data_IF_878990727302
#
_entry.id   IF_878990727302
#
_cell.length_a   1.000
_cell.length_b   1.000
_cell.length_c   1.000
_cell.angle_alpha   90.00
_cell.angle_beta   90.00
_cell.angle_gamma   90.00
#
_symmetry.space_group_name_H-M   'P 1'
#
loop_
_entity.id
_entity.type
_entity.pdbx_description
1 polymer ?
#
# COMPACT_ATOMS: atom_id res chain seq x y z
N UNK A 1 28.81 -18.82 -8.94
CA UNK A 1 28.69 -17.22 -9.89
C UNK A 1 27.91 -16.02 -9.12
N UNK A 2 27.61 -16.54 -7.74
CA UNK A 2 27.08 -15.31 -6.58
C UNK A 2 27.77 -14.40 -5.68
N UNK A 3 29.34 -14.42 -5.84
CA UNK A 3 30.31 -13.48 -5.15
C UNK A 3 30.78 -12.74 -5.78
N UNK A 4 30.48 -12.19 -7.18
CA UNK A 4 30.99 -10.54 -7.87
C UNK A 4 29.91 -9.90 -7.85
N UNK A 5 28.57 -10.07 -7.87
CA UNK A 5 27.17 -8.90 -8.28
C UNK A 5 26.31 -8.90 -7.06
N UNK A 6 26.45 -9.21 -5.68
CA UNK A 6 25.61 -9.43 -5.06
C UNK A 6 26.37 -8.83 -3.67
N UNK A 7 25.87 -7.52 -3.39
CA UNK A 7 26.10 -6.63 -2.21
C UNK A 7 25.86 -6.99 -0.78
N UNK A 8 24.88 -8.48 -0.62
CA UNK A 8 24.90 -9.28 0.47
C UNK A 8 26.27 -10.25 0.56
N UNK A 9 26.29 -10.48 -1.01
CA UNK A 9 27.86 -11.44 -0.92
C UNK A 9 29.14 -10.73 -0.74
N UNK A 10 29.09 -9.66 -0.80
CA UNK A 10 30.49 -8.35 -1.07
C UNK A 10 30.69 -7.92 0.33
N UNK A 11 29.26 -8.15 1.02
CA UNK A 11 29.40 -7.16 2.60
C UNK A 11 30.18 -7.95 3.07
N UNK A 12 31.90 -7.16 3.92
CA UNK A 12 32.48 -7.60 4.93
C UNK A 12 31.65 -7.03 6.24
N UNK A 13 31.36 -8.05 6.92
CA UNK A 13 30.74 -8.43 7.87
C UNK A 13 31.91 -7.44 9.41
N UNK A 14 31.45 -6.70 9.11
CA UNK A 14 32.75 -5.51 10.08
C UNK A 14 31.84 -5.02 10.99
N UNK A 15 30.23 -5.30 11.28
CA UNK A 15 29.18 -5.13 12.05
C UNK A 15 28.77 -6.37 12.04
N UNK A 16 28.47 -6.58 13.81
CA UNK A 16 27.78 -7.05 14.62
C UNK A 16 26.12 -7.29 14.41
N UNK A 17 25.69 -7.40 13.71
CA UNK A 17 24.01 -7.29 13.32
C UNK A 17 23.31 -9.00 13.49
N UNK A 18 22.81 -9.24 14.93
CA UNK A 18 22.90 -10.43 15.91
C UNK A 18 21.27 -10.28 15.92
N UNK A 19 20.61 -8.97 15.55
CA UNK A 19 19.12 -9.02 15.92
C UNK A 19 18.05 -8.86 15.16
N UNK A 20 16.80 -9.65 15.61
CA UNK A 20 15.70 -9.85 15.55
C UNK A 20 14.81 -8.79 16.36
N UNK A 21 13.79 -8.17 16.26
CA UNK A 21 13.01 -7.10 16.68
C UNK A 21 12.43 -7.21 18.04
N UNK A 22 12.59 -8.58 18.67
CA UNK A 22 13.01 -8.79 20.14
C UNK A 22 13.70 -9.26 21.27
N UNK A 23 15.24 -8.72 20.34
CA UNK A 23 16.48 -8.82 21.07
C UNK A 23 17.08 -9.84 21.76
N UNK A 24 16.92 -10.82 21.06
CA UNK A 24 17.85 -12.03 21.60
C UNK A 24 18.44 -12.66 20.14
N UNK A 25 19.79 -12.98 20.67
CA UNK A 25 20.81 -13.13 19.47
C UNK A 25 20.14 -14.17 18.60
N UNK A 26 20.34 -14.73 17.66
CA UNK A 26 19.67 -15.95 17.17
C UNK A 26 21.32 -17.06 17.12
N UNK A 27 22.02 -17.74 18.15
CA UNK A 27 23.03 -18.25 17.64
C UNK A 27 22.89 -19.57 16.53
N UNK A 28 22.65 -18.89 15.54
CA UNK A 28 22.43 -19.95 14.36
C UNK A 28 23.56 -20.48 14.03
N UNK A 29 23.59 -21.71 14.44
CA UNK A 29 24.95 -23.20 13.88
C UNK A 29 25.45 -22.96 12.27
N UNK A 30 26.11 -23.49 11.49
CA UNK A 30 26.77 -23.14 10.36
C UNK A 30 25.95 -24.08 9.79
N UNK A 31 25.45 -25.33 10.19
CA UNK A 31 24.35 -26.12 9.91
C UNK A 31 22.98 -25.35 9.36
N UNK A 32 22.02 -24.71 10.90
CA UNK A 32 21.07 -24.08 10.36
C UNK A 32 21.02 -22.77 9.55
N UNK A 33 22.19 -21.99 9.41
CA UNK A 33 22.40 -21.17 8.44
C UNK A 33 22.34 -22.43 6.76
N UNK A 34 22.61 -23.00 6.61
CA UNK A 34 22.95 -23.86 5.50
C UNK A 34 21.26 -24.47 4.92
N UNK A 35 20.64 -24.59 5.88
CA UNK A 35 19.13 -25.19 5.70
C UNK A 35 18.42 -24.01 6.02
N UNK A 36 18.12 -22.52 6.19
CA UNK A 36 17.79 -21.02 6.06
C UNK A 36 18.15 -20.92 4.90
N UNK A 37 19.33 -20.86 4.29
CA UNK A 37 20.21 -20.73 3.02
C UNK A 37 19.36 -21.25 1.64
N UNK A 38 19.37 -22.67 2.10
CA UNK A 38 18.42 -23.41 1.47
C UNK A 38 17.18 -22.94 1.01
N UNK A 39 16.67 -23.20 2.06
CA UNK A 39 15.24 -22.78 2.04
C UNK A 39 14.73 -21.39 1.70
N UNK A 40 15.41 -20.70 1.72
CA UNK A 40 15.46 -19.02 0.94
C UNK A 40 15.85 -19.14 -0.32
N UNK A 41 16.64 -20.00 -1.26
CA UNK A 41 17.25 -20.22 -2.19
C UNK A 41 16.28 -20.90 -3.03
N UNK A 42 15.51 -21.53 -2.02
CA UNK A 42 14.55 -22.27 -3.32
C UNK A 42 13.42 -21.70 -2.88
N UNK A 43 13.11 -20.55 -2.13
CA UNK A 43 11.82 -19.86 -2.57
C UNK A 43 12.14 -18.54 -3.09
N UNK A 44 13.62 -18.12 -3.41
CA UNK A 44 13.59 -17.11 -4.10
C UNK A 44 14.76 -17.37 -5.23
N UNK A 45 14.20 -17.15 -6.43
CA UNK A 45 15.16 -17.29 -7.75
C UNK A 45 15.87 -15.97 -7.70
N UNK A 46 17.28 -15.89 -8.18
CA UNK A 46 18.30 -14.64 -8.34
C UNK A 46 17.58 -13.82 -8.46
N UNK A 47 16.59 -13.72 -9.70
CA UNK A 47 15.85 -13.10 -10.59
C UNK A 47 14.57 -12.23 -9.36
N UNK A 48 14.12 -13.00 -8.65
CA UNK A 48 13.15 -12.95 -7.68
C UNK A 48 13.86 -12.00 -6.01
N UNK A 49 14.95 -12.46 -5.74
CA UNK A 49 15.60 -11.65 -5.02
C UNK A 49 15.96 -10.08 -5.37
N UNK A 50 16.05 -10.05 -6.45
CA UNK A 50 16.68 -8.60 -7.20
C UNK A 50 15.13 -7.90 -7.05
N UNK A 51 14.00 -8.83 -7.49
CA UNK A 51 12.82 -7.84 -7.48
C UNK A 51 12.52 -7.50 -6.16
N UNK A 52 12.65 -8.48 -5.09
CA UNK A 52 12.37 -8.04 -3.41
C UNK A 52 13.21 -6.80 -2.78
N UNK A 53 14.38 -7.24 -3.46
CA UNK A 53 15.79 -6.26 -2.92
C UNK A 53 15.01 -5.01 -3.47
N UNK A 54 14.68 -4.54 -4.70
CA UNK A 54 14.30 -3.37 -5.25
C UNK A 54 12.83 -2.93 -4.51
N UNK A 55 11.92 -3.65 -3.95
CA UNK A 55 10.69 -3.98 -3.50
C UNK A 55 10.24 -2.59 -1.97
N UNK A 56 11.46 -2.45 -1.35
CA UNK A 56 11.43 -2.43 0.10
C UNK A 56 12.33 -1.03 0.22
N UNK A 57 12.36 -0.02 -0.17
CA UNK A 57 12.70 1.39 0.37
C UNK A 57 11.53 1.81 1.39
N UNK A 58 12.70 2.63 2.53
CA UNK A 58 11.86 2.71 3.41
C UNK A 58 10.40 3.44 3.27
N UNK A 59 10.12 4.23 2.58
CA UNK A 59 8.85 4.90 1.58
C UNK A 59 8.03 3.63 1.45
N UNK A 60 8.90 2.87 0.65
CA UNK A 60 7.76 1.83 0.72
C UNK A 60 7.17 0.88 1.67
N UNK A 61 8.32 0.83 2.39
CA UNK A 61 7.61 -0.22 3.51
C UNK A 61 6.89 0.53 4.12
N UNK A 62 7.00 2.13 4.15
CA UNK A 62 5.75 2.75 5.26
C UNK A 62 4.20 2.75 4.48
N UNK A 63 4.75 2.82 3.19
CA UNK A 63 3.64 2.67 2.43
C UNK A 63 2.86 1.42 2.55
N UNK A 64 3.54 0.71 2.57
CA UNK A 64 2.81 -1.11 3.01
C UNK A 64 2.15 -0.78 4.20
N UNK A 65 3.08 -0.42 5.48
CA UNK A 65 2.71 -0.99 6.79
C UNK A 65 1.26 0.03 6.90
N UNK A 66 1.28 1.15 6.28
CA UNK A 66 -0.07 2.19 6.23
C UNK A 66 -1.72 1.35 5.74
N UNK A 67 -0.65 0.70 4.67
CA UNK A 67 -1.82 -0.07 4.07
C UNK A 67 -2.35 -1.24 4.81
N UNK A 68 -1.41 -1.78 5.37
CA UNK A 68 -1.91 -2.82 6.57
C UNK A 68 -2.67 -2.52 7.76
N UNK A 69 -2.39 -1.40 7.85
CA UNK A 69 -2.88 -0.93 9.23
C UNK A 69 -4.41 -0.21 8.99
N UNK A 70 -4.73 0.22 7.42
CA UNK A 70 -5.70 0.33 6.76
C UNK A 70 -7.04 -1.19 6.89
N UNK A 71 -5.97 -1.90 6.82
CA UNK A 71 -7.09 -3.00 6.90
C UNK A 71 -7.24 -4.34 8.58
N UNK A 72 -6.15 -4.23 9.52
CA UNK A 72 -5.88 -4.70 10.25
C UNK A 72 -5.85 -3.31 11.15
N UNK A 73 -6.55 -2.63 11.72
CA UNK A 73 -6.13 -1.24 12.32
C UNK A 73 -5.21 -1.41 14.08
N UNK A 74 -4.83 -0.76 14.51
CA UNK A 74 -4.01 -1.30 15.62
C UNK A 74 -4.85 -1.10 16.78
N UNK A 75 -5.97 -1.35 16.85
CA UNK A 75 -7.52 -0.72 17.72
C UNK A 75 -7.87 -2.35 17.62
N UNK A 76 -7.82 -2.89 16.50
CA UNK A 76 -8.41 -4.01 16.43
C UNK A 76 -8.51 -4.84 17.51
N UNK A 77 -9.40 -5.20 18.42
CA UNK A 77 -9.07 -6.11 19.60
C UNK A 77 -9.50 -7.74 19.13
N UNK A 78 -9.08 -7.81 17.96
CA UNK A 78 -9.73 -9.33 17.09
C UNK A 78 -8.50 -9.96 16.76
N UNK A 79 -7.62 -10.75 17.45
CA UNK A 79 -6.37 -11.02 17.56
C UNK A 79 -5.71 -11.82 16.21
N UNK A 80 -7.55 -13.07 16.39
CA UNK A 80 -7.27 -14.35 15.40
C UNK A 80 -7.47 -14.01 13.82
N UNK A 81 -7.58 -12.98 13.89
CA UNK A 81 -7.89 -12.56 12.05
C UNK A 81 -6.57 -11.82 11.88
N UNK A 82 -5.96 -11.58 12.27
CA UNK A 82 -5.15 -10.08 12.51
C UNK A 82 -4.21 -10.73 11.28
N UNK A 83 -3.52 -11.54 11.44
CA UNK A 83 -2.52 -12.29 10.71
C UNK A 83 -2.90 -12.51 9.47
N UNK A 84 -4.16 -13.19 8.93
CA UNK A 84 -4.93 -13.17 8.16
C UNK A 84 -4.95 -12.29 6.96
N UNK A 85 -5.52 -10.87 7.99
CA UNK A 85 -5.73 -9.40 6.93
C UNK A 85 -4.37 -8.47 6.67
N UNK A 86 -3.05 -9.09 7.52
CA UNK A 86 -1.86 -8.73 7.37
C UNK A 86 -1.53 -9.54 6.14
N UNK A 87 -1.60 -10.56 6.01
CA UNK A 87 -1.08 -11.34 4.75
C UNK A 87 -1.96 -11.32 3.41
N UNK A 88 -3.60 -10.57 4.06
CA UNK A 88 -4.00 -10.24 2.91
C UNK A 88 -3.86 -9.02 1.71
N UNK A 89 -3.05 -8.11 2.82
CA UNK A 89 -2.96 -6.50 2.49
C UNK A 89 -1.98 -6.67 2.01
N UNK A 90 -0.83 -7.34 2.24
CA UNK A 90 0.45 -7.79 1.43
C UNK A 90 0.06 -8.14 0.05
N UNK A 91 -0.51 -9.01 0.25
CA UNK A 91 -0.50 -9.93 -0.90
C UNK A 91 -0.97 -9.01 -1.95
N UNK A 92 -2.52 -8.31 -1.66
CA UNK A 92 -2.97 -7.51 -2.77
C UNK A 92 -1.90 -6.55 -3.23
N UNK A 93 -1.11 -6.10 -2.24
CA UNK A 93 -0.30 -4.73 -2.59
C UNK A 93 0.73 -5.56 -3.60
N UNK A 94 1.10 -6.46 -3.47
CA UNK A 94 2.31 -7.44 -4.45
C UNK A 94 2.11 -7.68 -5.72
N UNK A 95 0.58 -8.25 -5.67
CA UNK A 95 0.53 -8.91 -6.82
C UNK A 95 -1.02 -8.10 -7.83
N UNK A 96 -1.81 -7.32 -7.01
CA UNK A 96 -2.98 -7.12 -7.06
C UNK A 96 -4.05 -7.56 -6.47
N UNK A 97 -4.97 -6.99 -6.48
CA UNK A 97 -5.98 -7.85 -5.95
C UNK A 97 -6.63 -9.11 -6.37
N UNK A 98 -7.09 -9.27 -8.06
CA UNK A 98 -7.59 -10.12 -8.77
C UNK A 98 -6.25 -11.35 -8.37
N UNK A 99 -4.99 -11.16 -8.96
CA UNK A 99 -4.51 -12.45 -9.01
C UNK A 99 -3.88 -12.97 -7.39
N UNK A 100 -4.20 -12.15 -6.67
CA UNK A 100 -4.21 -12.44 -5.75
C UNK A 100 -5.37 -13.02 -4.22
N UNK A 101 -6.51 -13.04 -4.66
CA UNK A 101 -7.93 -13.69 -4.73
C UNK A 101 -7.56 -15.36 -5.61
N UNK A 102 -7.61 -14.97 -7.22
CA UNK A 102 -7.27 -15.94 -7.62
C UNK A 102 -5.99 -17.22 -7.04
N UNK A 103 -5.22 -16.74 -6.66
CA UNK A 103 -3.92 -17.92 -5.67
C UNK A 103 -4.56 -18.61 -4.76
N UNK A 104 -5.80 -17.62 -3.69
CA UNK A 104 -5.98 -17.98 -2.58
C UNK A 104 -6.91 -19.05 -3.02
N UNK A 105 -7.89 -18.66 -3.94
CA UNK A 105 -9.22 -19.58 -3.96
C UNK A 105 -8.46 -20.49 -4.77
N UNK A 106 -7.77 -20.64 -5.77
CA UNK A 106 -7.33 -22.07 -6.22
C UNK A 106 -6.78 -22.83 -5.20
N UNK A 107 -5.88 -22.64 -4.41
CA UNK A 107 -5.26 -23.24 -2.62
C UNK A 107 -6.01 -23.43 -2.08
N UNK A 108 -7.16 -23.02 -1.94
CA UNK A 108 -8.32 -23.51 -1.10
C UNK A 108 -9.16 -24.37 -2.03
N UNK A 109 -9.70 -23.91 -3.00
CA UNK A 109 -10.32 -25.37 -3.83
C UNK A 109 -9.45 -26.18 -4.28
N UNK A 110 -8.30 -26.28 -4.26
CA UNK A 110 -7.15 -27.11 -5.50
C UNK A 110 -7.00 -27.52 -6.31
N UNK A 111 -8.19 -26.57 -7.04
CA UNK A 111 -9.00 -26.25 -8.22
C UNK A 111 -8.23 -25.13 -9.03
N UNK A 112 -7.73 -24.99 -10.35
CA UNK A 112 -7.12 -24.20 -10.74
C UNK A 112 -8.28 -22.96 -11.67
N UNK A 113 -8.37 -21.96 -11.81
CA UNK A 113 -9.50 -21.04 -11.95
C UNK A 113 -9.25 -20.98 -13.97
N UNK A 114 -10.31 -21.38 -14.57
CA UNK A 114 -9.98 -21.03 -15.88
C UNK A 114 -10.13 -19.59 -16.24
N UNK A 115 -9.41 -19.50 -17.02
CA UNK A 115 -9.06 -17.99 -18.04
C UNK A 115 -10.29 -17.67 -18.37
N UNK A 116 -11.01 -18.36 -19.03
CA UNK A 116 -12.58 -18.33 -19.70
C UNK A 116 -13.49 -18.41 -18.54
N UNK A 117 -13.56 -18.48 -17.61
CA UNK A 117 -14.67 -18.09 -16.18
C UNK A 117 -14.76 -17.24 -15.42
N UNK A 118 -16.31 -16.72 -15.48
CA UNK A 118 -16.88 -15.69 -15.37
C UNK A 118 -15.92 -14.65 -14.04
N UNK A 119 -15.60 -15.23 -13.11
CA UNK A 119 -14.65 -15.05 -12.17
C UNK A 119 -13.90 -14.37 -12.27
N UNK A 120 -12.91 -15.02 -13.15
CA UNK A 120 -11.39 -14.51 -14.16
C UNK A 120 -11.67 -13.27 -14.83
N UNK A 121 -12.93 -12.95 -15.25
CA UNK A 121 -13.66 -12.06 -16.52
C UNK A 121 -13.63 -10.34 -15.38
N UNK A 122 -14.30 -11.20 -13.95
CA UNK A 122 -15.16 -10.49 -13.22
C UNK A 122 -13.61 -9.51 -12.60
N UNK A 123 -12.84 -10.82 -11.65
CA UNK A 123 -11.64 -10.10 -11.04
C UNK A 123 -10.77 -9.51 -12.38
N UNK A 124 -10.82 -8.95 -13.42
CA UNK A 124 -9.99 -8.43 -14.16
C UNK A 124 -10.30 -7.70 -14.45
N UNK A 125 -11.87 -7.41 -14.77
CA UNK A 125 -12.79 -6.31 -14.54
C UNK A 125 -12.29 -5.21 -13.89
N UNK A 126 -12.30 -5.73 -12.35
CA UNK A 126 -11.78 -5.17 -11.19
C UNK A 126 -10.84 -4.51 -11.19
N UNK A 127 -9.33 -5.56 -11.63
CA UNK A 127 -8.52 -4.28 -11.92
C UNK A 127 -8.13 -3.61 -12.47
N UNK A 128 -8.69 -3.77 -13.94
CA UNK A 128 -8.96 -2.49 -14.75
C UNK A 128 -9.65 -1.66 -14.65
N UNK A 129 -10.75 -1.13 -13.53
CA UNK A 129 -11.24 -0.15 -13.00
C UNK A 129 -10.57 0.34 -12.14
N UNK A 130 -9.61 -0.33 -11.17
CA UNK A 130 -8.96 0.06 -10.72
C UNK A 130 -7.71 1.07 -10.80
N UNK A 131 -6.98 -0.06 -12.06
CA UNK A 131 -5.85 1.21 -12.71
C UNK A 131 -6.28 2.26 -13.49
N UNK A 132 -7.62 2.42 -14.06
CA UNK A 132 -8.35 3.76 -14.83
C UNK A 132 -8.62 4.70 -13.55
N UNK A 133 -8.95 4.42 -12.39
CA UNK A 133 -8.98 5.29 -11.05
C UNK A 133 -8.13 5.68 -10.72
N UNK A 134 -7.28 4.86 -10.49
CA UNK A 134 -5.32 5.52 -10.35
C UNK A 134 -4.95 6.35 -11.04
N UNK A 135 -5.38 6.34 -12.22
CA UNK A 135 -4.48 7.20 -13.27
C UNK A 135 -5.31 8.46 -13.51
N UNK A 136 -7.07 8.10 -13.39
CA UNK A 136 -7.82 9.40 -13.36
C UNK A 136 -7.42 9.74 -12.48
N UNK A 137 -7.34 9.18 -11.04
CA UNK A 137 -7.32 10.69 -9.46
C UNK A 137 -5.63 10.92 -9.70
N UNK A 138 -4.67 10.87 -10.26
CA UNK A 138 -3.09 10.94 -11.13
C UNK A 138 -3.65 12.71 -11.87
N UNK A 139 -4.27 12.37 -12.71
CA UNK A 139 -4.76 13.65 -13.52
C UNK A 139 -4.75 15.02 -13.01
N UNK A 140 -4.25 16.14 -13.54
CA UNK A 140 -4.37 17.76 -13.11
C UNK A 140 -5.57 17.97 -13.07
N UNK A 141 -6.68 17.62 -14.03
CA UNK A 141 -7.75 17.93 -14.43
C UNK A 141 -8.16 17.22 -13.37
N UNK A 142 -8.30 16.19 -12.74
CA UNK A 142 -9.16 15.67 -11.62
C UNK A 142 -9.02 16.27 -10.08
N UNK A 143 -7.74 16.64 -10.20
CA UNK A 143 -7.04 17.42 -8.90
C UNK A 143 -7.57 18.89 -8.79
N UNK A 144 -7.76 19.61 -9.90
CA UNK A 144 -8.68 20.83 -10.15
C UNK A 144 -10.04 20.66 -9.94
N UNK A 145 -10.86 20.12 -10.54
CA UNK A 145 -12.42 19.35 -10.60
C UNK A 145 -12.62 19.38 -8.90
N UNK A 146 -11.51 18.07 -8.51
CA UNK A 146 -11.68 17.72 -6.99
C UNK A 146 -11.97 18.94 -5.55
N UNK A 147 -10.38 19.59 -5.89
CA UNK A 147 -10.78 20.73 -5.23
C UNK A 147 -11.98 21.52 -5.03
N UNK A 148 -12.25 22.45 -6.87
CA UNK A 148 -13.65 23.00 -6.60
C UNK A 148 -14.63 22.76 -5.96
N UNK A 149 -15.33 21.14 -6.42
CA UNK A 149 -15.89 20.72 -5.52
C UNK A 149 -15.93 20.74 -3.89
N UNK A 150 -15.16 20.52 -3.32
CA UNK A 150 -14.26 20.44 -1.85
C UNK A 150 -15.01 21.70 -0.98
N UNK A 151 -14.17 23.11 -2.11
CA UNK A 151 -14.59 24.00 -1.99
C UNK A 151 -16.09 24.39 -2.06
N UNK A 152 -17.02 24.15 -3.31
CA UNK A 152 -18.20 23.98 -3.17
C UNK A 152 -18.81 23.67 -2.01
N UNK A 153 -18.63 22.15 -1.33
CA UNK A 153 -19.16 21.50 -0.29
C UNK A 153 -19.02 22.29 1.33
N UNK A 154 -17.79 22.58 1.43
CA UNK A 154 -17.38 23.47 2.37
C UNK A 154 -18.29 24.54 2.82
N UNK A 155 -18.23 25.36 1.36
CA UNK A 155 -19.30 26.55 1.54
C UNK A 155 -20.21 26.50 2.16
N UNK A 156 -20.75 25.22 1.49
CA UNK A 156 -22.40 24.88 1.66
C UNK A 156 -22.56 24.73 2.93
N UNK A 157 -21.58 23.90 3.58
CA UNK A 157 -21.32 23.31 5.32
C UNK A 157 -21.31 24.62 5.86
N UNK A 158 -20.75 25.59 5.32
CA UNK A 158 -20.65 27.11 6.11
C UNK A 158 -21.93 27.56 6.12
N UNK A 159 -22.51 27.85 5.22
CA UNK A 159 -23.93 28.40 4.87
C UNK A 159 -24.91 27.39 5.85
N UNK A 160 -24.79 26.34 5.95
CA UNK A 160 -26.44 25.96 6.71
C UNK A 160 -25.74 25.74 8.35
N UNK A 161 -24.47 25.54 8.58
CA UNK A 161 -24.34 25.24 9.86
C UNK A 161 -23.04 26.50 10.72
N UNK A 162 -23.33 27.54 9.67
CA UNK A 162 -22.96 29.45 10.03
C UNK A 162 -24.08 29.90 10.55
N UNK A 163 -24.26 30.85 11.71
CA UNK A 163 -24.68 32.39 11.97
C UNK A 163 -25.71 32.92 10.77
N UNK A 164 -25.25 32.63 9.38
CA UNK A 164 -25.78 33.43 8.81
C UNK A 164 -27.54 32.77 7.89
N UNK A 165 -27.75 32.17 8.58
CA UNK A 165 -28.98 31.93 8.54
C UNK A 165 -30.08 33.05 9.28
N UNK A 166 -29.24 33.48 10.28
CA UNK A 166 -29.93 35.01 10.90
C UNK A 166 -30.53 35.93 9.74
N UNK A 167 -31.83 35.81 9.22
CA UNK A 167 -32.10 37.36 9.38
C UNK A 167 -31.85 38.77 8.63
N UNK A 168 -32.30 39.36 8.01
CA UNK A 168 -31.55 40.68 7.33
C UNK A 168 -30.74 40.39 6.43
N UNK A 169 -30.35 40.54 4.93
CA UNK A 169 -29.22 41.14 4.07
C UNK A 169 -29.14 43.11 4.04
N UNK A 170 -28.58 43.29 4.89
CA UNK A 170 -28.22 44.54 4.22
C UNK A 170 -27.34 44.39 2.89
N UNK A 171 -28.22 45.74 2.24
CA UNK A 171 -27.49 45.37 0.80
C UNK A 171 -26.20 45.90 0.26
N UNK A 172 -25.33 45.26 -0.08
CA UNK A 172 -24.01 45.84 -0.72
C UNK A 172 -23.31 46.28 0.00
N UNK A 173 -21.75 45.69 0.80
CA UNK A 173 -21.02 46.41 0.57
C UNK A 173 -19.63 45.47 -0.55
N UNK A 174 -19.40 45.84 -1.34
CA UNK A 174 -18.20 45.33 -2.41
C UNK A 174 -17.23 45.80 -1.42
N UNK A 175 -16.31 45.14 -0.59
CA UNK A 175 -15.17 45.07 -0.01
C UNK A 175 -14.16 44.34 -0.83
N UNK A 176 -13.99 45.12 -1.85
CA UNK A 176 -12.38 44.46 -2.89
C UNK A 176 -11.57 43.68 -1.45
N UNK A 177 -11.78 43.01 -1.64
CA UNK A 177 -9.91 42.41 -0.85
C UNK A 177 -9.24 42.26 -2.36
N UNK A 178 -8.06 43.34 -2.33
CA UNK A 178 -6.88 42.49 -3.26
C UNK A 178 -5.88 42.34 -2.54
N UNK A 179 -6.11 40.99 -2.44
CA UNK A 179 -4.75 40.55 -1.53
C UNK A 179 -3.18 40.45 -2.95
N UNK A 180 -2.94 41.86 -2.92
CA UNK A 180 -1.45 42.53 -3.82
C UNK A 180 -0.57 41.30 -2.97
N UNK A 181 0.15 41.00 -4.12
CA UNK A 181 1.34 40.24 -3.65
C UNK A 181 1.89 41.84 -3.87
N UNK A 182 2.40 41.83 -2.96
CA UNK A 182 3.38 42.98 -2.52
C UNK A 182 5.48 42.30 -3.60
N UNK A 183 5.49 43.17 -4.49
CA UNK A 183 6.94 42.76 -5.33
C UNK A 183 7.74 43.39 -3.94
#
# INVERSE_FOLDING_TARGET
MCKERSRVCTYRVTSSYKHFPYGEPLALQESDKKIVLGNINKTFDATGLKEVAKLFNTNACESLNASVFQYAPKTSFYARNFAALCHSAVHTRSLGPSKSSMKVAEKVTGTKISLHSMIYNQLKAKDRRRKYDSRRKASVRYKIVRFYLRKRHANRALYRDGLYASESMPSTSAADHSYGLKV
#
